data_IF_274525819601
#
_entry.id   IF_274525819601
#
_cell.length_a   1.000
_cell.length_b   1.000
_cell.length_c   1.000
_cell.angle_alpha   90.00
_cell.angle_beta   90.00
_cell.angle_gamma   90.00
#
_symmetry.space_group_name_H-M   'P 1'
#
loop_
_entity.id
_entity.type
_entity.pdbx_description
1 polymer ?
#
# COMPACT_ATOMS: atom_id res chain seq x y z
N UNK A 1 2.46 -1.37 -12.30
CA UNK A 1 1.20 -0.69 -10.93
C UNK A 1 1.15 0.46 -11.11
N UNK A 2 0.33 1.21 -11.78
CA UNK A 2 -0.31 2.75 -11.49
C UNK A 2 -1.25 3.38 -10.33
N UNK A 3 -1.01 4.37 -9.69
CA UNK A 3 -1.90 4.74 -8.63
C UNK A 3 -2.40 6.28 -9.42
N UNK A 4 -3.65 6.26 -10.14
CA UNK A 4 -4.65 7.40 -10.81
C UNK A 4 -4.63 8.64 -9.22
N UNK A 5 -5.02 8.23 -8.46
CA UNK A 5 -5.88 8.85 -7.00
C UNK A 5 -5.00 9.40 -6.17
N UNK A 6 -3.62 9.11 -6.35
CA UNK A 6 -2.36 9.73 -5.33
C UNK A 6 -2.15 11.01 -5.11
N UNK A 7 -2.88 11.96 -5.72
CA UNK A 7 -2.81 13.22 -5.45
C UNK A 7 -4.57 13.94 -4.77
N UNK A 8 -5.34 13.06 -4.55
CA UNK A 8 -6.86 13.06 -4.34
C UNK A 8 -6.43 12.81 -2.75
N UNK A 9 -7.49 14.12 -2.10
CA UNK A 9 -7.71 13.48 -0.77
C UNK A 9 -9.00 12.58 -0.62
N UNK A 10 -8.93 11.69 0.64
CA UNK A 10 -10.14 10.99 0.87
C UNK A 10 -11.29 11.60 0.88
N UNK A 11 -11.37 12.52 1.50
CA UNK A 11 -12.64 13.28 1.79
C UNK A 11 -13.11 13.76 -0.06
N UNK A 12 -12.12 13.97 -0.85
CA UNK A 12 -12.40 14.61 -2.64
C UNK A 12 -12.71 13.32 -2.89
N UNK A 13 -12.67 12.00 -2.88
CA UNK A 13 -12.97 11.19 -3.53
C UNK A 13 -14.58 10.53 -3.03
N UNK A 14 -14.16 10.59 -1.52
CA UNK A 14 -15.64 9.98 -1.31
C UNK A 14 -16.88 11.31 -1.63
N UNK A 15 -16.74 12.55 -1.79
CA UNK A 15 -17.21 13.49 -2.04
C UNK A 15 -17.89 12.99 -3.83
N UNK A 16 -17.06 12.90 -4.57
CA UNK A 16 -17.34 12.46 -5.93
C UNK A 16 -18.03 11.67 -5.98
N UNK A 17 -17.81 10.54 -5.07
CA UNK A 17 -18.58 9.06 -5.08
C UNK A 17 -20.26 9.66 -5.16
N UNK A 18 -20.52 10.29 -3.94
CA UNK A 18 -21.85 11.18 -2.89
C UNK A 18 -22.20 11.72 -4.42
N UNK A 19 -22.06 12.59 -4.99
CA UNK A 19 -22.04 13.30 -5.88
C UNK A 19 -22.70 12.32 -7.64
N UNK A 20 -21.46 11.60 -7.59
CA UNK A 20 -22.12 10.80 -8.94
C UNK A 20 -23.04 9.61 -8.51
N UNK A 21 -23.37 9.29 -7.29
CA UNK A 21 -24.89 8.79 -6.43
C UNK A 21 -23.86 7.13 -6.79
N UNK A 22 -22.32 6.90 -6.76
CA UNK A 22 -21.72 5.94 -6.79
C UNK A 22 -21.95 5.04 -5.32
N UNK A 23 -22.61 3.87 -5.39
CA UNK A 23 -22.91 2.95 -4.34
C UNK A 23 -21.40 2.52 -3.63
N UNK A 24 -20.79 2.69 -2.88
CA UNK A 24 -19.72 1.92 -2.26
C UNK A 24 -20.00 1.53 -0.69
N UNK A 25 -19.38 0.48 -0.52
CA UNK A 25 -19.29 -0.32 1.04
C UNK A 25 -18.86 0.58 2.17
N UNK A 26 -19.87 1.14 2.97
CA UNK A 26 -19.42 1.78 4.38
C UNK A 26 -18.72 1.49 5.54
N UNK A 27 -19.09 0.17 5.47
CA UNK A 27 -17.94 -0.89 6.61
C UNK A 27 -16.94 -0.80 6.49
N UNK A 28 -15.90 -0.82 7.23
CA UNK A 28 -14.67 -1.10 7.59
C UNK A 28 -14.46 -2.80 7.59
N UNK A 29 -13.16 -3.40 7.62
CA UNK A 29 -13.00 -4.44 7.41
C UNK A 29 -13.07 -4.50 9.35
N UNK A 30 -13.50 -5.42 9.52
CA UNK A 30 -13.21 -6.06 11.58
C UNK A 30 -11.55 -5.98 11.51
N UNK A 31 -11.05 -6.66 11.13
CA UNK A 31 -9.43 -6.72 10.74
C UNK A 31 -8.84 -5.68 10.93
N UNK A 32 -9.50 -4.70 10.14
CA UNK A 32 -8.60 -3.11 10.38
C UNK A 32 -8.36 -2.55 11.22
N UNK A 33 -9.55 -2.72 12.62
CA UNK A 33 -9.38 -2.01 13.74
C UNK A 33 -8.06 -1.66 14.38
N UNK A 34 -7.76 -0.77 14.83
CA UNK A 34 -6.40 -0.24 15.32
C UNK A 34 -5.02 -0.40 13.96
N UNK A 35 -4.94 -0.62 13.12
CA UNK A 35 -4.73 -0.54 12.10
C UNK A 35 -3.72 0.69 12.37
N UNK A 36 -2.05 0.69 12.07
CA UNK A 36 -1.29 2.01 12.05
C UNK A 36 -1.58 3.12 11.19
N UNK A 37 -1.92 2.63 10.07
CA UNK A 37 -2.30 3.69 8.90
C UNK A 37 -3.53 4.01 9.70
N UNK A 38 -4.32 4.00 9.77
CA UNK A 38 -5.61 4.50 10.63
C UNK A 38 -5.14 6.19 11.37
N UNK A 39 -4.82 5.25 12.64
CA UNK A 39 -3.34 6.26 13.59
C UNK A 39 -2.71 7.42 12.52
N UNK A 40 -1.61 7.06 11.62
CA UNK A 40 -1.20 8.23 10.58
C UNK A 40 -2.06 9.03 9.88
N UNK A 41 -3.47 8.13 9.35
CA UNK A 41 -4.09 9.22 8.81
C UNK A 41 -4.61 10.66 9.94
N UNK A 42 -5.03 9.89 10.58
CA UNK A 42 -4.96 10.60 11.95
C UNK A 42 -4.77 11.93 12.33
N UNK A 43 -3.29 11.90 12.37
CA UNK A 43 -2.06 12.54 12.54
C UNK A 43 -1.69 13.64 11.55
N UNK A 44 -1.94 12.89 10.31
CA UNK A 44 -1.93 13.89 8.86
C UNK A 44 -3.03 14.59 8.52
N UNK A 45 -4.56 14.33 8.60
CA UNK A 45 -5.67 14.83 9.09
C UNK A 45 -5.65 16.28 9.89
N UNK A 46 -4.94 16.23 11.37
CA UNK A 46 -5.22 17.10 12.20
C UNK A 46 -4.23 18.80 11.14
N UNK A 47 -2.74 17.57 10.86
CA UNK A 47 -1.88 18.96 10.25
C UNK A 47 -2.18 19.62 9.21
N UNK A 48 -3.14 18.87 8.78
CA UNK A 48 -3.94 19.50 7.68
C UNK A 48 -5.08 20.36 7.97
N UNK A 49 -5.67 20.62 8.56
CA UNK A 49 -6.55 21.07 9.54
C UNK A 49 -5.91 22.61 9.94
N UNK A 50 -4.58 22.08 9.87
CA UNK A 50 -4.08 23.63 10.73
C UNK A 50 -3.11 24.25 9.32
N UNK A 51 -2.87 23.36 8.52
CA UNK A 51 -1.82 23.66 7.61
C UNK A 51 -2.19 23.05 6.77
N UNK A 52 -3.66 23.84 5.86
CA UNK A 52 -3.92 23.34 4.08
C UNK A 52 -2.88 22.99 3.53
N UNK A 53 -2.84 22.28 2.32
CA UNK A 53 -1.73 21.51 1.59
C UNK A 53 -0.64 20.98 2.11
N UNK A 54 -0.49 20.40 3.78
CA UNK A 54 0.60 19.80 4.36
C UNK A 54 0.76 17.96 3.74
N UNK A 55 -0.04 17.54 3.64
CA UNK A 55 -0.29 16.13 3.09
C UNK A 55 0.48 16.20 1.55
N UNK A 56 -0.35 17.11 0.59
CA UNK A 56 0.57 16.91 -0.66
C UNK A 56 2.07 17.42 -0.60
N UNK A 57 1.75 18.68 -0.15
CA UNK A 57 3.16 18.70 -0.11
C UNK A 57 4.69 18.16 0.31
N UNK A 58 3.84 17.54 1.44
CA UNK A 58 5.15 15.99 2.47
C UNK A 58 5.11 15.23 1.39
N UNK A 59 4.45 14.76 0.21
CA UNK A 59 3.93 13.53 -0.52
C UNK A 59 4.90 13.79 -1.74
N UNK A 60 4.31 15.33 -2.23
CA UNK A 60 5.16 15.27 -3.29
C UNK A 60 6.70 15.64 -2.97
N UNK A 61 7.30 16.15 -2.28
CA UNK A 61 8.61 16.84 -1.42
C UNK A 61 9.49 15.23 -1.17
N UNK A 62 8.33 13.92 -0.67
CA UNK A 62 8.83 13.13 -0.70
C UNK A 62 9.37 12.21 -2.66
N UNK A 63 8.39 12.06 -3.00
CA UNK A 63 8.94 12.12 -4.13
C UNK A 63 10.13 12.37 -5.13
N UNK A 64 10.02 14.01 -4.85
CA UNK A 64 11.09 15.02 -5.59
C UNK A 64 12.27 13.96 -5.11
N UNK A 65 12.93 14.34 -3.35
CA UNK A 65 13.95 13.87 -2.89
C UNK A 65 14.31 12.36 -3.66
N UNK A 66 13.07 11.13 -3.68
CA UNK A 66 13.39 10.07 -4.07
C UNK A 66 14.04 10.25 -5.21
N UNK A 67 13.53 11.12 -6.30
CA UNK A 67 13.81 11.48 -7.70
C UNK A 67 15.79 11.71 -7.83
N UNK A 68 15.70 12.29 -6.85
CA UNK A 68 17.50 13.05 -6.34
C UNK A 68 17.87 11.61 -5.75
N UNK A 69 17.58 10.86 -5.67
CA UNK A 69 18.15 9.46 -4.96
C UNK A 69 18.46 10.34 -3.72
N UNK A 70 18.04 10.63 -2.46
CA UNK A 70 18.00 10.94 -1.40
C UNK A 70 17.57 9.61 -0.26
N UNK A 71 16.89 8.70 -1.10
CA UNK A 71 16.46 7.27 -0.76
C UNK A 71 17.09 6.46 -1.47
N UNK A 72 18.11 6.37 -2.67
CA UNK A 72 19.10 5.17 -3.02
C UNK A 72 19.55 4.42 -2.23
N UNK A 73 19.19 3.11 -2.22
CA UNK A 73 20.06 2.08 -1.18
C UNK A 73 21.66 2.46 -1.55
N UNK A 74 22.43 2.39 -0.94
CA UNK A 74 23.96 2.15 -1.55
C UNK A 74 24.06 0.83 -1.98
N UNK A 75 24.07 0.71 -3.05
CA UNK A 75 24.50 -0.42 -3.93
C UNK A 75 23.96 -1.57 -3.29
N UNK A 76 22.37 -1.64 -3.60
CA UNK A 76 21.58 -3.10 -3.12
C UNK A 76 21.90 -3.63 -4.26
N UNK A 77 22.22 -4.93 -3.93
CA UNK A 77 22.70 -5.97 -4.32
C UNK A 77 21.83 -6.20 -5.35
N UNK A 78 21.57 -6.96 -6.55
CA UNK A 78 20.57 -6.89 -7.71
C UNK A 78 19.87 -8.15 -7.14
N UNK A 79 18.34 -7.44 -7.19
CA UNK A 79 17.78 -9.19 -6.42
C UNK A 79 17.24 -9.80 -7.27
N UNK A 80 18.12 -10.99 -7.51
CA UNK A 80 17.57 -12.03 -8.33
C UNK A 80 15.79 -12.57 -8.09
N UNK A 81 15.75 -12.24 -9.35
CA UNK A 81 14.34 -12.83 -9.43
C UNK A 81 14.27 -14.53 -10.05
N UNK A 82 13.50 -15.11 -9.59
CA UNK A 82 13.09 -16.44 -9.83
C UNK A 82 11.57 -16.45 -10.59
N UNK A 83 11.33 -17.42 -11.36
CA UNK A 83 10.07 -18.31 -11.74
C UNK A 83 9.62 -18.80 -10.76
N UNK A 84 8.67 -18.83 -10.05
CA UNK A 84 7.88 -19.67 -9.44
C UNK A 84 7.75 -20.84 -10.41
N UNK A 85 7.81 -22.11 -9.27
CA UNK A 85 7.87 -23.22 -9.95
C UNK A 85 6.10 -24.29 -10.46
N UNK A 86 5.48 -23.62 -9.36
CA UNK A 86 4.09 -23.90 -9.73
C UNK A 86 3.19 -22.88 -10.49
N UNK A 87 3.42 -21.32 -10.20
CA UNK A 87 2.51 -20.62 -11.09
C UNK A 87 3.37 -19.88 -11.79
N UNK A 88 4.79 -19.74 -12.11
CA UNK A 88 5.70 -18.71 -13.04
C UNK A 88 5.55 -17.71 -12.77
N UNK A 89 4.54 -17.21 -11.66
CA UNK A 89 4.80 -15.40 -10.98
C UNK A 89 6.45 -15.18 -10.14
N UNK A 90 6.95 -13.75 -10.63
CA UNK A 90 8.01 -13.90 -10.14
C UNK A 90 8.24 -14.09 -8.71
N UNK A 91 9.13 -14.30 -7.80
CA UNK A 91 9.71 -14.46 -6.79
C UNK A 91 10.93 -14.08 -6.24
N UNK A 92 11.19 -13.57 -5.20
CA UNK A 92 12.63 -13.53 -4.62
C UNK A 92 13.18 -14.74 -4.12
N UNK A 93 12.55 -15.54 -3.97
CA UNK A 93 12.72 -16.36 -3.12
C UNK A 93 13.14 -18.22 -4.22
N UNK A 94 14.20 -19.01 -4.47
CA UNK A 94 14.04 -19.91 -4.99
C UNK A 94 13.29 -20.31 -5.13
N UNK A 95 12.56 -21.60 -5.84
CA UNK A 95 11.25 -22.28 -5.84
C UNK A 95 10.12 -21.76 -5.64
N UNK A 96 9.14 -21.90 -4.70
CA UNK A 96 7.79 -21.49 -4.39
C UNK A 96 7.51 -20.16 -4.02
N UNK A 97 6.97 -19.07 -4.99
CA UNK A 97 6.62 -17.55 -4.64
C UNK A 97 5.85 -17.45 -3.29
N UNK A 98 6.40 -16.42 -2.21
CA UNK A 98 5.12 -16.62 -0.97
C UNK A 98 3.51 -16.91 -0.89
N UNK A 99 3.07 -16.32 -2.25
CA UNK A 99 1.62 -17.08 -2.17
C UNK A 99 1.33 -18.27 -2.27
N UNK A 100 1.98 -19.08 -3.06
CA UNK A 100 2.32 -20.91 -3.13
C UNK A 100 2.52 -21.56 -1.93
N UNK A 101 3.10 -20.64 -0.67
CA UNK A 101 3.50 -21.31 0.16
C UNK A 101 2.31 -21.12 1.29
N UNK A 102 2.19 -20.10 1.17
CA UNK A 102 0.91 -19.75 2.14
C UNK A 102 -0.41 -20.52 1.97
N UNK A 103 -0.65 -20.35 0.78
CA UNK A 103 -1.92 -21.96 0.49
C UNK A 103 -1.40 -23.23 0.71
N UNK A 104 -0.38 -23.83 0.32
CA UNK A 104 0.38 -25.25 1.25
C UNK A 104 -0.24 -25.23 2.41
N UNK A 105 0.49 -24.15 3.70
CA UNK A 105 0.16 -24.45 4.93
C UNK A 105 -1.25 -23.81 5.15
N UNK A 106 -2.24 -23.75 4.47
CA UNK A 106 -3.52 -23.86 4.54
C UNK A 106 -3.77 -25.43 4.40
N UNK A 107 -3.75 -25.68 3.19
CA UNK A 107 -3.87 -27.15 2.89
C UNK A 107 -3.61 -27.96 3.66
N UNK A 108 -2.05 -27.80 4.35
CA UNK A 108 -1.86 -29.01 4.97
C UNK A 108 -2.84 -29.57 6.43
N UNK A 109 -2.96 -30.68 6.71
CA UNK A 109 -3.84 -31.09 7.90
C UNK A 109 -2.92 -29.98 9.21
N UNK A 110 -3.61 -29.67 10.10
CA UNK A 110 -3.52 -29.07 11.02
C UNK A 110 -3.01 -30.51 12.07
N UNK A 111 -1.33 -29.80 12.54
CA UNK A 111 -0.76 -30.49 13.29
C UNK A 111 -1.20 -30.07 14.69
N UNK A 112 -2.35 -31.67 15.22
CA UNK A 112 -3.04 -31.28 16.52
C UNK A 112 -1.77 -31.31 17.56
#
# INVERSE_FOLDING_TARGET
KVKPFFRFYERETAAYALLRGIRYIYDECPFAEGATSIYYKELLNRLEADKPGAKLRFYLGFLQAKEEGLFAAPEAAPVTMHACEVCGQPTTAPGKCAFCRLMERVEAPKAA
#
